data_IF_290939405748
#
_entry.id   IF_290939405748
#
_cell.length_a   1.000
_cell.length_b   1.000
_cell.length_c   1.000
_cell.angle_alpha   90.00
_cell.angle_beta   90.00
_cell.angle_gamma   90.00
#
_symmetry.space_group_name_H-M   'P 1'
#
loop_
_entity.id
_entity.type
_entity.pdbx_description
1 polymer ?
#
# COMPACT_ATOMS: atom_id res chain seq x y z
N UNK A 1 11.84 8.58 -60.64
CA UNK A 1 10.92 8.93 -59.11
C UNK A 1 10.55 7.95 -58.43
N UNK A 2 11.30 7.13 -57.21
CA UNK A 2 10.78 5.90 -56.66
C UNK A 2 9.88 6.55 -55.55
N UNK A 3 8.62 5.59 -55.44
CA UNK A 3 7.74 6.21 -53.97
C UNK A 3 8.83 5.92 -52.53
N UNK A 4 8.79 7.12 -52.06
CA UNK A 4 8.77 6.91 -50.57
C UNK A 4 7.42 6.88 -50.23
N UNK A 5 7.08 5.72 -49.94
CA UNK A 5 6.40 5.02 -49.15
C UNK A 5 6.24 5.00 -47.57
N UNK A 6 5.51 5.35 -46.78
CA UNK A 6 6.27 5.82 -45.32
C UNK A 6 6.15 4.68 -44.67
N UNK A 7 7.55 4.16 -43.83
CA UNK A 7 7.19 3.46 -43.05
C UNK A 7 6.15 3.69 -41.54
N UNK A 8 5.53 4.33 -41.54
CA UNK A 8 4.16 4.66 -40.85
C UNK A 8 3.04 3.61 -41.98
N UNK A 9 3.26 3.55 -43.18
CA UNK A 9 1.97 2.71 -43.63
C UNK A 9 2.33 1.42 -43.58
N UNK A 10 3.69 1.05 -43.42
CA UNK A 10 3.79 -0.67 -43.08
C UNK A 10 3.57 -0.88 -41.37
N UNK A 11 3.97 0.07 -40.83
CA UNK A 11 3.71 0.08 -39.05
C UNK A 11 2.32 -0.02 -39.48
N UNK A 12 1.40 0.87 -39.80
CA UNK A 12 -0.15 0.69 -39.59
C UNK A 12 -1.03 -0.49 -40.13
N UNK A 13 -0.58 -1.27 -41.19
CA UNK A 13 -0.62 -2.64 -41.76
C UNK A 13 0.15 -3.82 -40.79
N UNK A 14 0.31 -3.50 -39.89
CA UNK A 14 1.49 -4.48 -39.01
C UNK A 14 0.47 -4.41 -37.86
N UNK A 15 0.52 -3.40 -37.76
CA UNK A 15 -0.93 -3.05 -36.58
C UNK A 15 -2.64 -3.80 -36.77
N UNK A 16 -2.94 -3.48 -37.90
CA UNK A 16 -4.42 -3.74 -38.01
C UNK A 16 -4.23 -5.20 -38.27
N UNK A 17 -3.20 -5.91 -38.59
CA UNK A 17 -3.29 -7.47 -38.99
C UNK A 17 -2.61 -8.12 -37.89
N UNK A 18 -2.08 -7.35 -36.71
CA UNK A 18 -2.25 -7.95 -35.79
C UNK A 18 -3.45 -8.16 -34.65
N UNK A 19 -3.68 -6.81 -34.68
CA UNK A 19 -4.97 -6.46 -33.63
C UNK A 19 -6.05 -7.75 -34.56
N UNK A 20 -6.34 -8.04 -35.57
CA UNK A 20 -6.94 -8.65 -36.14
C UNK A 20 -6.81 -10.28 -35.67
N UNK A 21 -5.58 -10.24 -35.56
CA UNK A 21 -5.28 -11.85 -35.28
C UNK A 21 -5.68 -12.01 -34.17
N UNK A 22 -5.77 -11.05 -32.54
CA UNK A 22 -6.19 -11.03 -31.66
C UNK A 22 -7.67 -11.17 -31.23
N UNK A 23 -8.21 -10.67 -32.21
CA UNK A 23 -9.77 -10.74 -32.27
C UNK A 23 -10.36 -12.53 -32.19
N UNK A 24 -9.62 -13.15 -32.66
CA UNK A 24 -9.67 -14.57 -32.82
C UNK A 24 -9.50 -15.73 -31.59
N UNK A 25 -8.88 -15.01 -30.87
CA UNK A 25 -8.12 -16.66 -29.83
C UNK A 25 -7.80 -16.00 -28.15
N UNK A 26 -8.53 -15.23 -27.59
CA UNK A 26 -8.43 -15.04 -26.23
C UNK A 26 -9.34 -14.35 -25.51
N UNK A 27 -10.15 -15.42 -24.83
CA UNK A 27 -10.95 -15.53 -23.66
C UNK A 27 -9.81 -15.79 -22.17
N UNK A 28 -9.54 -15.11 -21.97
CA UNK A 28 -8.42 -15.48 -20.50
C UNK A 28 -8.39 -13.78 -20.21
N UNK A 29 -8.79 -13.79 -18.53
CA UNK A 29 -8.45 -13.27 -17.28
C UNK A 29 -7.21 -12.99 -17.41
N UNK A 30 -6.21 -12.19 -17.77
CA UNK A 30 -4.88 -12.26 -17.92
C UNK A 30 -4.05 -11.77 -16.25
N UNK A 31 -3.36 -12.66 -15.51
CA UNK A 31 -2.90 -12.86 -14.61
C UNK A 31 -1.82 -11.47 -14.15
N UNK A 32 -1.31 -10.67 -14.52
CA UNK A 32 -0.42 -9.69 -13.97
C UNK A 32 0.50 -10.07 -13.37
N UNK A 33 1.76 -10.87 -12.69
CA UNK A 33 2.43 -11.49 -11.86
C UNK A 33 3.39 -10.20 -11.78
N UNK A 34 3.63 -9.16 -11.05
CA UNK A 34 4.46 -8.35 -10.71
C UNK A 34 5.49 -8.76 -9.75
N UNK A 35 6.62 -8.65 -10.04
CA UNK A 35 8.15 -9.43 -9.41
C UNK A 35 8.42 -7.48 -8.58
N UNK A 36 7.54 -6.93 -8.26
CA UNK A 36 7.67 -5.92 -6.84
C UNK A 36 6.90 -6.99 -5.59
N UNK A 37 6.05 -7.02 -5.87
CA UNK A 37 5.33 -7.81 -4.99
C UNK A 37 6.10 -9.31 -4.40
N UNK A 38 6.91 -9.53 -4.41
CA UNK A 38 8.40 -10.42 -3.93
C UNK A 38 8.98 -9.96 -3.11
N UNK A 39 9.56 -8.82 -3.77
CA UNK A 39 10.30 -7.74 -3.14
C UNK A 39 10.06 -7.53 -2.05
N UNK A 40 8.77 -7.08 -1.88
CA UNK A 40 8.25 -5.92 -0.74
C UNK A 40 7.37 -7.38 -0.02
N UNK A 41 7.06 -8.32 -0.32
CA UNK A 41 6.85 -9.39 0.82
C UNK A 41 7.86 -9.28 1.72
N UNK A 42 9.54 -10.34 1.55
CA UNK A 42 10.77 -9.85 1.92
C UNK A 42 10.69 -8.82 3.03
N UNK A 43 10.86 -7.53 2.36
CA UNK A 43 10.65 -5.95 3.02
C UNK A 43 9.95 -6.23 4.03
N UNK A 44 8.89 -6.40 3.71
CA UNK A 44 7.75 -6.45 5.14
C UNK A 44 8.18 -7.36 6.07
N UNK A 45 8.00 -8.67 6.12
CA UNK A 45 8.42 -9.83 6.97
C UNK A 45 9.56 -9.04 7.79
N UNK A 46 10.98 -8.67 7.76
CA UNK A 46 12.15 -8.38 8.25
C UNK A 46 11.55 -7.33 9.51
N UNK A 47 10.86 -6.16 8.86
CA UNK A 47 10.08 -5.18 9.40
C UNK A 47 8.78 -5.51 10.60
N UNK A 48 8.20 -6.62 10.39
CA UNK A 48 7.26 -6.95 11.66
C UNK A 48 8.07 -7.86 12.52
N UNK A 49 8.82 -8.53 12.38
CA UNK A 49 9.59 -9.28 13.17
C UNK A 49 9.85 -8.12 14.52
N UNK A 50 10.15 -6.73 14.42
CA UNK A 50 10.42 -6.21 16.25
C UNK A 50 9.34 -6.33 16.34
N UNK A 51 8.41 -6.34 16.18
CA UNK A 51 7.10 -6.28 17.04
C UNK A 51 6.83 -7.40 17.71
N UNK A 52 7.26 -9.03 16.76
CA UNK A 52 6.93 -10.86 17.18
C UNK A 52 8.34 -10.14 18.18
N UNK A 53 9.36 -10.29 17.55
CA UNK A 53 10.53 -10.38 18.87
C UNK A 53 10.61 -9.51 20.03
N UNK A 54 9.86 -8.43 20.44
CA UNK A 54 8.72 -8.07 21.19
C UNK A 54 8.51 -8.74 22.60
N UNK A 55 7.44 -9.77 21.89
CA UNK A 55 7.01 -10.60 22.82
C UNK A 55 7.55 -11.77 22.80
N UNK A 56 8.66 -11.54 22.85
CA UNK A 56 10.16 -12.58 23.19
C UNK A 56 11.15 -12.53 23.70
N UNK A 57 11.02 -10.95 24.80
CA UNK A 57 11.91 -10.48 25.74
C UNK A 57 13.48 -9.58 24.87
N UNK A 58 13.14 -9.34 23.86
CA UNK A 58 14.16 -8.62 22.74
C UNK A 58 14.71 -7.53 23.91
N UNK A 59 13.64 -7.02 25.05
CA UNK A 59 13.78 -5.73 25.53
C UNK A 59 14.74 -6.52 26.64
N UNK A 60 14.79 -7.50 27.71
CA UNK A 60 14.70 -7.82 28.64
C UNK A 60 16.14 -8.24 28.09
N UNK A 61 17.08 -8.91 26.94
CA UNK A 61 18.04 -9.83 26.65
C UNK A 61 18.91 -8.70 26.37
N UNK A 62 18.61 -7.16 25.61
CA UNK A 62 19.18 -5.95 25.17
C UNK A 62 19.45 -5.50 26.13
N UNK A 63 19.19 -5.38 27.70
CA UNK A 63 18.57 -4.48 28.71
C UNK A 63 18.07 -3.19 28.25
N UNK A 64 17.03 -3.02 27.29
CA UNK A 64 16.08 -2.05 26.92
C UNK A 64 15.57 -1.09 28.28
N UNK A 65 15.84 -0.22 28.49
CA UNK A 65 15.15 0.40 29.65
C UNK A 65 13.89 1.48 29.21
N UNK A 66 12.66 1.54 29.56
CA UNK A 66 11.49 2.81 29.25
C UNK A 66 11.44 2.93 27.65
N UNK A 67 11.71 3.62 27.14
CA UNK A 67 11.00 4.29 26.13
C UNK A 67 12.28 3.90 24.47
N UNK A 68 13.23 3.12 25.17
CA UNK A 68 14.26 2.71 24.09
C UNK A 68 14.04 1.53 23.01
N UNK A 69 12.38 0.77 23.27
CA UNK A 69 12.09 -0.05 22.12
C UNK A 69 11.50 1.17 21.20
N UNK A 70 10.56 1.97 21.50
CA UNK A 70 9.74 2.97 20.87
C UNK A 70 10.78 3.73 20.07
N UNK A 71 11.68 4.04 20.94
CA UNK A 71 13.09 5.41 19.95
C UNK A 71 13.79 4.15 18.90
N UNK A 72 13.94 2.95 19.41
CA UNK A 72 14.13 2.07 18.02
C UNK A 72 13.66 2.23 16.69
N UNK A 73 12.13 1.77 16.90
CA UNK A 73 11.38 1.77 16.25
C UNK A 73 11.39 3.08 15.52
N UNK A 74 11.56 4.44 15.96
CA UNK A 74 10.85 5.69 15.59
C UNK A 74 12.29 6.07 14.73
N UNK A 75 13.73 5.88 15.19
CA UNK A 75 14.91 5.80 14.55
C UNK A 75 14.56 5.00 13.45
N UNK A 76 14.24 3.81 13.44
CA UNK A 76 14.19 2.67 11.88
C UNK A 76 13.26 3.59 11.19
N UNK A 77 12.24 4.18 11.23
CA UNK A 77 10.94 4.77 10.55
C UNK A 77 11.49 6.06 10.11
N UNK A 78 12.14 6.99 11.31
CA UNK A 78 12.96 8.23 10.32
C UNK A 78 14.09 7.80 9.00
N UNK A 79 14.74 7.12 9.50
CA UNK A 79 16.11 6.29 8.70
C UNK A 79 15.33 5.64 7.29
N UNK A 80 14.15 5.02 7.39
CA UNK A 80 13.88 4.15 6.39
C UNK A 80 12.55 5.20 5.51
N UNK A 81 11.97 6.57 5.83
CA UNK A 81 11.30 7.93 5.42
C UNK A 81 12.18 9.18 4.34
N UNK A 82 13.31 8.92 5.01
CA UNK A 82 14.38 9.72 4.61
C UNK A 82 15.20 8.85 3.34
N UNK A 83 15.03 7.59 3.37
CA UNK A 83 15.48 6.83 2.01
C UNK A 83 14.63 5.96 1.40
N UNK A 84 13.36 6.42 1.13
CA UNK A 84 11.86 5.52 0.90
C UNK A 84 11.64 6.88 -0.36
N UNK A 85 12.00 7.84 -0.27
CA UNK A 85 11.61 8.78 -1.55
C UNK A 85 12.58 8.83 -2.00
N UNK A 86 13.42 8.58 -2.38
CA UNK A 86 14.70 8.25 -3.09
C UNK A 86 14.51 6.81 -4.02
N UNK A 87 13.73 6.19 -3.26
CA UNK A 87 13.57 4.17 -3.43
C UNK A 87 12.36 4.10 -4.00
N UNK A 88 11.33 4.67 -4.01
CA UNK A 88 10.20 4.62 -4.26
C UNK A 88 10.15 4.67 -5.57
N UNK A 89 11.22 4.71 -6.27
CA UNK A 89 10.73 5.03 -8.04
C UNK A 89 10.76 4.00 -8.29
N UNK A 90 10.95 2.65 -7.43
CA UNK A 90 11.33 0.96 -7.63
C UNK A 90 10.65 0.07 -7.11
N UNK A 91 9.26 0.33 -6.82
CA UNK A 91 8.15 -0.65 -7.11
C UNK A 91 8.15 -1.57 -5.75
N UNK A 92 6.22 -1.87 -5.11
CA UNK A 92 6.20 -2.73 -3.98
C UNK A 92 5.08 -4.02 -4.21
N UNK A 93 4.57 -4.77 -3.65
CA UNK A 93 3.73 -4.91 -2.20
C UNK A 93 3.22 -6.48 -1.41
N UNK A 94 3.45 -6.84 -0.54
CA UNK A 94 1.98 -7.66 0.52
C UNK A 94 2.99 -8.50 1.73
N UNK A 95 2.44 -8.56 2.90
CA UNK A 95 3.24 -9.72 3.66
C UNK A 95 2.66 -10.18 4.92
N UNK A 96 1.87 -9.46 6.28
CA UNK A 96 2.24 -9.29 7.38
C UNK A 96 2.26 -10.71 8.07
N UNK A 97 1.26 -11.17 7.87
CA UNK A 97 0.40 -12.87 8.28
C UNK A 97 1.91 -13.89 7.98
N UNK A 98 2.72 -14.01 6.97
CA UNK A 98 4.28 -15.21 7.49
C UNK A 98 4.52 -14.65 8.43
N UNK A 99 5.16 -13.91 9.10
CA UNK A 99 6.29 -13.22 9.41
C UNK A 99 5.87 -13.56 11.20
N UNK A 100 4.02 -13.36 12.07
CA UNK A 100 3.72 -14.59 12.27
C UNK A 100 3.46 -15.80 12.82
N UNK A 101 3.91 -16.59 11.09
CA UNK A 101 3.74 -17.65 11.43
C UNK A 101 5.07 -18.25 11.48
N UNK A 102 5.89 -17.49 11.25
CA UNK A 102 7.30 -17.92 11.19
C UNK A 102 7.87 -17.58 12.59
N UNK A 103 7.76 -16.70 12.82
CA UNK A 103 7.60 -16.33 14.77
C UNK A 103 7.53 -17.54 15.61
N UNK A 104 6.03 -18.36 15.32
CA UNK A 104 5.38 -19.25 15.95
C UNK A 104 5.89 -20.80 15.93
N UNK A 105 6.61 -20.97 14.81
CA UNK A 105 7.30 -21.74 14.43
C UNK A 105 8.80 -21.76 15.11
N UNK A 106 9.77 -20.73 15.31
CA UNK A 106 11.36 -20.65 15.58
C UNK A 106 10.83 -20.22 16.82
N UNK A 107 9.65 -19.72 17.64
CA UNK A 107 9.75 -19.46 19.31
C UNK A 107 9.56 -20.71 19.91
N UNK A 108 9.64 -22.11 19.33
CA UNK A 108 9.60 -23.54 20.01
C UNK A 108 11.00 -24.39 19.43
N UNK A 109 11.72 -23.07 19.19
CA UNK A 109 13.13 -23.75 18.91
C UNK A 109 14.22 -23.84 20.39
N UNK A 110 14.12 -24.61 21.26
CA UNK A 110 14.38 -24.57 22.53
C UNK A 110 16.38 -25.04 22.52
N UNK A 111 17.41 -23.99 22.29
CA UNK A 111 18.20 -24.18 21.42
C UNK A 111 19.07 -22.79 22.17
N UNK A 112 20.28 -22.98 22.25
CA UNK A 112 21.08 -22.50 22.89
C UNK A 112 20.72 -20.81 22.76
N UNK A 113 19.97 -20.28 21.64
CA UNK A 113 20.41 -18.88 21.16
C UNK A 113 18.42 -18.48 21.98
N UNK A 114 18.53 -16.76 22.19
CA UNK A 114 17.21 -17.15 22.09
C UNK A 114 16.36 -16.57 21.01
N UNK A 115 14.96 -17.06 21.58
CA UNK A 115 14.05 -17.33 19.71
C UNK A 115 14.17 -15.98 18.93
N UNK A 116 14.04 -14.80 19.33
CA UNK A 116 13.63 -13.51 18.50
C UNK A 116 15.17 -13.44 17.54
N UNK A 117 16.51 -14.35 18.17
CA UNK A 117 17.93 -13.90 17.34
C UNK A 117 17.60 -15.29 16.07
N UNK A 118 17.28 -16.62 16.24
CA UNK A 118 16.63 -17.49 15.54
C UNK A 118 15.81 -16.55 14.17
N UNK A 119 14.94 -15.92 14.77
CA UNK A 119 13.91 -15.41 13.78
C UNK A 119 14.43 -13.92 12.68
N UNK A 120 14.94 -13.18 13.57
CA UNK A 120 16.13 -12.62 12.11
C UNK A 120 16.99 -13.57 11.38
N UNK A 121 17.13 -14.65 12.22
CA UNK A 121 18.69 -15.32 11.16
C UNK A 121 17.76 -15.86 9.78
N UNK A 122 16.74 -16.91 10.26
CA UNK A 122 15.32 -17.51 9.79
C UNK A 122 14.95 -16.76 8.41
N UNK A 123 14.45 -15.54 9.01
CA UNK A 123 13.90 -14.84 7.87
C UNK A 123 14.82 -13.84 7.36
N UNK A 124 15.80 -13.45 7.83
CA UNK A 124 17.09 -12.88 6.93
C UNK A 124 17.58 -13.70 5.99
N UNK A 125 17.50 -14.50 6.58
CA UNK A 125 18.48 -15.52 5.88
C UNK A 125 17.51 -15.85 4.51
N UNK A 126 16.27 -16.56 4.65
CA UNK A 126 15.22 -16.67 3.48
C UNK A 126 15.01 -15.45 2.39
N UNK A 127 15.28 -14.05 2.78
CA UNK A 127 15.11 -13.03 2.28
C UNK A 127 16.25 -13.11 1.11
N UNK A 128 17.10 -13.24 2.18
CA UNK A 128 18.75 -13.46 1.14
C UNK A 128 18.92 -14.74 -0.42
N UNK A 129 18.64 -15.63 0.53
CA UNK A 129 18.11 -16.86 -0.88
C UNK A 129 17.12 -16.29 -1.88
N UNK A 130 15.67 -15.98 -1.30
CA UNK A 130 14.89 -15.76 -2.34
C UNK A 130 15.21 -14.41 -3.29
N UNK A 131 16.11 -13.65 -2.90
CA UNK A 131 16.91 -12.44 -3.44
C UNK A 131 17.39 -13.06 -4.76
N UNK A 132 18.69 -14.03 -4.22
CA UNK A 132 19.28 -14.37 -5.15
C UNK A 132 18.73 -15.02 -5.93
N UNK A 133 17.73 -15.85 -5.88
CA UNK A 133 17.16 -16.36 -6.53
C UNK A 133 16.49 -15.68 -7.96
N UNK A 134 15.70 -14.65 -6.84
CA UNK A 134 14.88 -13.79 -7.92
C UNK A 134 15.71 -13.31 -8.85
N UNK A 135 17.67 -12.50 -8.62
CA UNK A 135 18.08 -11.98 -9.41
C UNK A 135 18.89 -12.75 -10.43
N UNK A 136 18.39 -13.92 -10.23
CA UNK A 136 18.71 -15.08 -11.31
C UNK A 136 17.76 -16.01 -12.49
N UNK A 137 16.87 -15.54 -11.59
CA UNK A 137 15.67 -16.41 -12.21
C UNK A 137 14.65 -14.99 -13.08
N UNK A 138 15.00 -13.62 -12.42
CA UNK A 138 13.65 -12.76 -13.52
C UNK A 138 14.45 -12.04 -14.57
N UNK A 139 13.72 -12.05 -15.67
CA UNK A 139 14.19 -11.34 -16.92
C UNK A 139 14.81 -9.85 -16.39
N UNK A 140 15.67 -9.17 -17.12
CA UNK A 140 15.60 -7.41 -16.73
C UNK A 140 14.15 -6.85 -17.41
N UNK A 141 14.13 -7.60 -18.64
CA UNK A 141 12.63 -6.63 -19.28
C UNK A 141 12.16 -7.87 -20.19
N UNK A 142 10.34 -7.45 -20.27
CA UNK A 142 10.00 -8.46 -21.67
C UNK A 142 10.51 -8.82 -22.45
N UNK A 143 11.06 -7.84 -23.26
CA UNK A 143 11.66 -7.62 -24.74
C UNK A 143 13.18 -8.67 -24.51
N UNK A 144 13.83 -8.73 -23.38
CA UNK A 144 14.90 -9.48 -23.12
C UNK A 144 14.67 -10.55 -21.95
N UNK A 145 13.03 -11.23 -21.80
CA UNK A 145 12.81 -12.54 -21.45
C UNK A 145 12.75 -14.10 -22.17
N UNK A 146 14.12 -14.41 -21.13
CA UNK A 146 14.51 -15.89 -21.86
C UNK A 146 13.39 -17.09 -21.81
N UNK A 147 11.86 -16.71 -21.95
CA UNK A 147 11.16 -17.49 -21.29
C UNK A 147 10.46 -17.50 -22.80
N UNK A 148 10.24 -16.32 -23.17
CA UNK A 148 9.08 -15.64 -24.28
C UNK A 148 9.42 -16.05 -25.61
N UNK A 149 8.90 -16.88 -26.59
CA UNK A 149 9.25 -16.56 -27.82
C UNK A 149 9.04 -15.80 -28.60
N UNK A 150 9.41 -15.61 -29.72
CA UNK A 150 9.74 -14.13 -30.57
C UNK A 150 8.35 -13.69 -31.03
N UNK A 151 7.21 -14.32 -31.03
CA UNK A 151 5.70 -13.69 -30.88
C UNK A 151 5.69 -13.22 -29.73
N UNK A 152 5.41 -13.66 -28.37
CA UNK A 152 5.05 -13.58 -26.90
C UNK A 152 6.48 -12.30 -26.28
N UNK A 153 7.36 -11.87 -27.25
CA UNK A 153 8.50 -10.83 -26.76
C UNK A 153 8.07 -9.92 -27.50
N UNK A 154 7.24 -10.05 -29.03
CA UNK A 154 6.75 -8.86 -29.91
C UNK A 154 5.36 -8.26 -28.85
N UNK A 155 4.43 -8.72 -28.54
CA UNK A 155 3.21 -9.21 -27.95
C UNK A 155 3.69 -8.12 -26.62
N UNK A 156 4.39 -8.59 -26.27
CA UNK A 156 4.81 -8.10 -24.50
C UNK A 156 5.75 -6.48 -25.09
N UNK A 157 6.09 -6.40 -26.19
CA UNK A 157 7.13 -5.18 -26.31
C UNK A 157 5.81 -4.15 -27.02
N UNK A 158 4.67 -4.81 -27.70
CA UNK A 158 3.94 -3.68 -27.84
C UNK A 158 2.65 -3.94 -27.21
N UNK A 159 2.61 -4.33 -26.47
CA UNK A 159 2.25 -3.91 -24.82
C UNK A 159 2.87 -3.07 -23.83
N UNK A 160 4.12 -3.22 -24.23
CA UNK A 160 4.94 -2.04 -23.27
C UNK A 160 5.39 -0.72 -23.80
N UNK A 161 4.92 -0.50 -25.08
CA UNK A 161 4.83 0.66 -25.96
C UNK A 161 3.09 0.79 -25.75
N UNK A 162 2.43 0.39 -25.55
CA UNK A 162 0.72 0.78 -25.12
C UNK A 162 -0.03 1.34 -24.26
N UNK A 163 0.88 0.33 -23.16
CA UNK A 163 1.12 0.74 -21.35
C UNK A 163 2.27 2.01 -21.43
N UNK A 164 2.89 2.17 -22.38
CA UNK A 164 4.07 3.20 -22.38
C UNK A 164 3.61 4.38 -23.08
N UNK A 165 4.17 5.87 -22.37
CA UNK A 165 3.13 6.89 -22.61
C UNK A 165 2.74 6.95 -24.19
N UNK A 166 1.33 7.65 -24.43
CA UNK A 166 0.70 8.38 -25.20
C UNK A 166 2.08 8.95 -26.00
N UNK A 167 2.93 9.90 -25.72
CA UNK A 167 3.62 10.77 -26.08
C UNK A 167 5.39 10.33 -25.43
N UNK A 168 6.12 9.43 -26.54
CA UNK A 168 7.57 9.25 -26.12
C UNK A 168 8.47 10.54 -26.52
N UNK A 169 8.28 11.78 -25.98
CA UNK A 169 9.35 12.76 -26.48
C UNK A 169 9.30 13.71 -25.23
N UNK A 170 7.82 13.65 -24.42
CA UNK A 170 7.69 14.39 -23.46
C UNK A 170 8.88 14.44 -22.61
N UNK A 171 10.37 15.04 -22.19
CA UNK A 171 11.12 14.65 -21.27
C UNK A 171 10.77 14.96 -19.96
N UNK A 172 11.28 13.86 -18.71
CA UNK A 172 10.51 13.86 -17.19
C UNK A 172 11.37 15.18 -16.83
N UNK A 173 10.32 16.15 -16.99
CA UNK A 173 10.20 17.15 -16.50
C UNK A 173 10.11 17.67 -14.85
N UNK A 174 11.28 17.21 -14.20
CA UNK A 174 11.41 17.77 -12.86
C UNK A 174 11.04 18.72 -12.03
N UNK A 175 10.91 19.82 -12.74
CA UNK A 175 10.24 21.12 -11.91
C UNK A 175 9.22 20.62 -12.11
N UNK A 176 8.40 20.42 -12.94
CA UNK A 176 7.19 20.45 -13.28
C UNK A 176 6.63 19.12 -12.29
N UNK A 177 7.29 18.27 -12.39
CA UNK A 177 7.20 16.84 -11.29
C UNK A 177 7.20 17.62 -9.36
N UNK A 178 7.86 18.32 -9.40
CA UNK A 178 8.05 18.95 -8.19
C UNK A 178 7.11 19.86 -7.54
N UNK A 179 6.53 20.89 -9.15
CA UNK A 179 5.55 21.91 -8.66
C UNK A 179 4.19 21.26 -8.57
N UNK A 180 4.02 19.84 -8.82
CA UNK A 180 2.90 18.98 -8.62
C UNK A 180 2.62 19.01 -7.13
N UNK A 181 3.91 18.74 -6.30
CA UNK A 181 4.16 18.36 -4.92
C UNK A 181 3.02 19.36 -4.36
N UNK A 182 3.38 20.58 -4.63
CA UNK A 182 2.69 21.62 -3.47
C UNK A 182 0.99 21.97 -4.17
N UNK A 183 0.57 21.35 -5.29
CA UNK A 183 -0.89 21.13 -5.63
C UNK A 183 -1.31 21.34 -4.16
N UNK A 184 -2.60 21.74 -3.59
CA UNK A 184 -3.33 21.71 -2.37
C UNK A 184 -4.09 20.09 -2.35
N UNK A 185 -4.64 19.29 -3.53
CA UNK A 185 -5.12 18.18 -3.66
C UNK A 185 -4.06 17.31 -3.23
N UNK A 186 -2.64 17.11 -3.64
CA UNK A 186 -1.59 16.35 -3.70
C UNK A 186 -1.17 16.29 -1.89
N UNK A 187 -1.45 18.27 -1.21
CA UNK A 187 -1.25 17.99 0.15
C UNK A 187 -2.39 17.57 1.11
N UNK A 188 -3.75 17.27 0.47
CA UNK A 188 -4.96 16.73 1.00
C UNK A 188 -4.71 15.46 1.18
N UNK A 189 -4.66 14.86 -0.33
CA UNK A 189 -4.07 13.67 -0.05
C UNK A 189 -2.91 13.29 0.74
N UNK A 190 -1.96 14.04 0.91
CA UNK A 190 -0.99 13.48 1.71
C UNK A 190 -1.29 14.08 3.27
N UNK A 191 -1.78 14.65 3.93
CA UNK A 191 -2.59 14.27 5.22
C UNK A 191 -3.51 13.23 5.39
N UNK A 192 -4.26 13.10 4.68
CA UNK A 192 -5.21 11.85 4.15
C UNK A 192 -4.10 10.56 4.24
N UNK A 193 -3.25 10.36 3.74
CA UNK A 193 -2.06 9.50 3.78
C UNK A 193 -1.38 8.95 5.06
N UNK A 194 -0.95 9.96 5.85
CA UNK A 194 -0.43 10.10 7.08
C UNK A 194 -1.39 9.82 7.80
N UNK A 195 -2.41 10.19 7.66
CA UNK A 195 -3.41 9.90 8.94
C UNK A 195 -4.00 8.33 8.98
N UNK A 196 -4.35 7.64 8.14
CA UNK A 196 -4.60 6.71 7.87
C UNK A 196 -2.97 5.73 7.88
N UNK A 197 -1.61 6.25 7.57
CA UNK A 197 -0.39 5.69 7.87
C UNK A 197 -0.21 5.34 9.10
N UNK A 198 -0.52 6.06 10.38
CA UNK A 198 -0.34 5.99 11.35
C UNK A 198 -1.10 5.04 11.96
N UNK A 199 -2.39 4.72 11.63
CA UNK A 199 -2.99 3.37 12.00
C UNK A 199 -2.39 2.59 11.62
N UNK A 200 -2.10 2.05 10.23
CA UNK A 200 -1.63 1.08 9.31
C UNK A 200 -0.40 0.46 10.17
N UNK A 201 0.79 1.82 10.53
CA UNK A 201 2.23 1.15 11.29
C UNK A 201 1.44 1.26 12.44
N UNK A 202 0.88 1.82 13.28
CA UNK A 202 0.40 1.29 14.99
C UNK A 202 -0.31 -0.32 14.80
N UNK A 203 -0.88 -0.62 13.53
CA UNK A 203 -1.10 -2.09 13.95
C UNK A 203 -0.36 -3.07 13.48
N UNK A 204 0.76 -2.42 12.49
CA UNK A 204 1.61 -3.26 11.80
C UNK A 204 2.88 -3.72 12.63
N UNK A 205 3.15 -2.63 13.74
CA UNK A 205 4.32 -2.77 14.82
C UNK A 205 3.83 -3.56 16.02
N UNK A 206 2.49 -3.05 16.74
CA UNK A 206 2.06 -3.48 18.13
C UNK A 206 1.23 -4.12 18.25
N UNK A 207 0.29 -4.89 17.17
CA UNK A 207 -0.62 -5.67 16.99
C UNK A 207 0.01 -7.12 17.92
N UNK A 208 0.77 -7.87 18.05
CA UNK A 208 1.42 -8.64 18.40
C UNK A 208 1.20 -8.22 20.10
N UNK A 209 1.74 -6.73 20.65
CA UNK A 209 1.94 -6.67 22.09
C UNK A 209 0.26 -6.57 22.48
N UNK A 210 -0.84 -6.39 21.62
CA UNK A 210 -2.35 -5.55 21.68
C UNK A 210 -2.53 -6.92 22.12
N UNK A 211 -2.53 -7.99 21.52
CA UNK A 211 -2.75 -9.46 21.60
C UNK A 211 -2.17 -10.13 22.99
N UNK A 212 -1.28 -9.73 23.41
CA UNK A 212 -0.39 -9.89 24.92
C UNK A 212 -0.78 -9.58 25.84
N UNK A 213 -1.25 -8.14 25.69
CA UNK A 213 -2.21 -7.86 26.78
C UNK A 213 -3.28 -8.58 27.59
N UNK A 214 -3.78 -10.24 26.45
CA UNK A 214 -4.78 -10.81 26.92
C UNK A 214 -4.21 -11.71 27.94
N UNK A 215 -2.82 -11.97 28.59
CA UNK A 215 -1.90 -13.02 28.76
C UNK A 215 -1.54 -13.77 28.35
N UNK A 216 -1.56 -14.16 27.34
CA UNK A 216 -1.11 -14.96 26.90
C UNK A 216 0.46 -15.05 25.88
N UNK A 217 1.07 -16.29 26.12
CA UNK A 217 2.40 -16.52 25.96
C UNK A 217 2.70 -16.25 24.67
N UNK A 218 3.94 -15.76 24.54
CA UNK A 218 4.76 -14.88 22.98
C UNK A 218 4.60 -16.44 21.72
N UNK A 219 4.93 -17.57 21.79
CA UNK A 219 4.13 -18.05 20.64
C UNK A 219 2.48 -18.23 20.75
N UNK A 220 1.80 -18.32 21.65
CA UNK A 220 0.57 -18.26 21.15
C UNK A 220 -0.14 -16.91 20.80
N UNK A 221 0.52 -15.78 21.49
CA UNK A 221 0.15 -13.95 20.80
C UNK A 221 0.69 -14.03 19.26
N UNK A 222 1.72 -14.87 18.62
CA UNK A 222 2.02 -14.74 17.76
C UNK A 222 0.87 -15.73 16.65
N UNK A 223 0.83 -16.83 17.05
CA UNK A 223 0.00 -17.12 16.47
C UNK A 223 -1.09 -16.92 16.38
N UNK A 224 -1.91 -16.22 17.31
CA UNK A 224 -3.49 -15.76 17.13
C UNK A 224 -3.33 -14.13 16.55
N UNK A 225 -2.58 -13.45 16.13
CA UNK A 225 -1.90 -12.37 15.30
C UNK A 225 -2.45 -12.77 13.97
N UNK A 226 -1.94 -14.51 13.27
CA UNK A 226 -2.27 -14.72 11.59
C UNK A 226 -3.83 -14.37 11.29
N UNK A 227 -4.72 -15.01 12.36
CA UNK A 227 -6.34 -14.76 11.59
C UNK A 227 -6.98 -13.24 11.55
N UNK A 228 -6.51 -12.51 12.82
CA UNK A 228 -6.40 -11.14 12.57
C UNK A 228 -5.93 -10.57 10.95
N UNK A 229 -4.81 -10.93 10.36
CA UNK A 229 -4.21 -10.72 9.51
C UNK A 229 -4.99 -11.20 7.94
N UNK A 230 -5.63 -12.79 8.01
CA UNK A 230 -6.26 -13.33 6.99
C UNK A 230 -7.04 -12.97 6.93
N UNK A 231 -8.37 -12.47 8.18
CA UNK A 231 -9.72 -11.65 7.59
C UNK A 231 -9.44 -10.02 6.99
N UNK A 232 -8.47 -9.92 7.29
CA UNK A 232 -7.84 -8.50 7.10
C UNK A 232 -7.42 -8.53 5.64
N UNK A 233 -6.72 -9.55 5.23
CA UNK A 233 -7.10 -9.46 3.78
C UNK A 233 -8.07 -9.94 2.79
N UNK A 234 -9.09 -10.87 3.44
CA UNK A 234 -10.24 -11.13 2.87
C UNK A 234 -11.32 -9.43 2.63
N UNK A 235 -11.47 -8.87 3.70
CA UNK A 235 -11.90 -7.78 4.16
C UNK A 235 -11.72 -6.69 2.49
N UNK A 236 -10.28 -6.68 2.64
CA UNK A 236 -9.23 -6.33 1.90
C UNK A 236 -9.79 -6.15 0.00
N UNK A 237 -9.66 -7.58 -0.03
CA UNK A 237 -10.12 -8.03 -1.09
C UNK A 237 -11.80 -7.33 -1.96
N UNK A 238 -12.59 -7.77 -0.74
CA UNK A 238 -13.90 -7.39 -0.59
C UNK A 238 -13.90 -6.14 -0.61
N UNK A 239 -13.55 -4.89 0.28
CA UNK A 239 -13.81 -3.76 -0.40
C UNK A 239 -13.20 -3.08 -1.56
N UNK A 240 -11.93 -3.55 -2.33
CA UNK A 240 -11.12 -3.45 -3.04
C UNK A 240 -12.16 -3.69 -4.43
N UNK A 241 -12.52 -4.97 -4.56
CA UNK A 241 -13.12 -4.92 -5.71
C UNK A 241 -14.62 -4.73 -5.67
N UNK A 242 -15.32 -4.16 -4.38
CA UNK A 242 -16.47 -3.45 -4.27
C UNK A 242 -16.49 -1.65 -4.26
N UNK A 243 -15.28 -1.34 -4.24
CA UNK A 243 -14.22 0.09 -4.96
C UNK A 243 -14.54 0.45 -6.50
N UNK A 244 -13.79 -0.73 -7.09
CA UNK A 244 -13.97 -1.00 -8.39
C UNK A 244 -14.99 -0.97 -9.00
N UNK A 245 -16.24 -2.02 -8.65
CA UNK A 245 -17.24 -1.74 -9.14
C UNK A 245 -18.21 -0.77 -9.35
N UNK A 246 -18.30 0.50 -7.88
CA UNK A 246 -19.00 1.11 -7.63
C UNK A 246 -18.29 2.58 -8.57
N UNK A 247 -16.44 2.41 -8.61
CA UNK A 247 -15.63 3.49 -9.13
C UNK A 247 -16.03 4.29 -7.72
N UNK A 248 -16.52 4.55 -7.09
CA UNK A 248 -16.27 5.02 -5.84
C UNK A 248 -15.04 4.70 -4.48
N UNK A 249 -14.47 5.68 -4.27
CA UNK A 249 -13.19 5.58 -3.57
C UNK A 249 -13.36 5.97 -2.04
N UNK A 250 -13.72 7.15 -2.35
CA UNK A 250 -13.75 7.75 -0.73
C UNK A 250 -14.57 7.23 0.35
N UNK A 251 -15.43 6.95 0.17
CA UNK A 251 -16.57 5.96 0.72
C UNK A 251 -16.36 4.75 1.22
N UNK A 252 -15.90 3.76 0.44
CA UNK A 252 -14.89 2.66 0.53
C UNK A 252 -13.91 3.00 1.68
N UNK A 253 -12.65 3.88 1.41
CA UNK A 253 -11.31 4.13 2.31
C UNK A 253 -12.49 4.94 3.34
N UNK A 254 -13.27 5.69 3.85
CA UNK A 254 -14.11 6.56 4.77
C UNK A 254 -14.22 4.96 5.82
N UNK A 255 -15.40 4.18 5.12
CA UNK A 255 -15.43 2.85 5.99
C UNK A 255 -14.74 2.15 6.50
N UNK A 256 -13.21 1.52 5.33
CA UNK A 256 -12.14 0.94 6.53
C UNK A 256 -11.29 1.95 7.52
N UNK A 257 -11.73 3.40 7.22
CA UNK A 257 -10.90 4.26 8.64
C UNK A 257 -11.74 3.52 9.64
N UNK A 258 -13.20 4.05 10.05
CA UNK A 258 -14.15 3.61 10.71
C UNK A 258 -14.30 2.71 11.25
N UNK A 259 -13.89 1.07 10.29
CA UNK A 259 -13.66 0.31 11.10
C UNK A 259 -12.81 -0.38 12.03
N UNK A 260 -11.64 0.56 11.60
CA UNK A 260 -10.38 0.66 12.38
C UNK A 260 -10.26 1.17 14.04
N UNK A 261 -11.15 2.27 13.46
CA UNK A 261 -11.42 3.41 14.55
C UNK A 261 -12.08 2.86 15.33
N UNK A 262 -13.42 1.69 15.37
CA UNK A 262 -14.09 1.27 16.06
C UNK A 262 -13.20 0.37 16.70
N UNK A 263 -12.26 -0.68 16.16
CA UNK A 263 -11.43 -1.55 16.72
C UNK A 263 -10.48 -0.92 17.95
N UNK A 264 -10.08 0.43 17.45
CA UNK A 264 -9.13 1.12 18.33
C UNK A 264 -10.16 1.30 20.33
N UNK A 265 -11.14 2.06 19.52
CA UNK A 265 -12.53 2.61 20.73
C UNK A 265 -12.64 1.08 21.85
N UNK A 266 -13.12 0.09 21.01
CA UNK A 266 -12.93 -1.13 21.83
C UNK A 266 -12.14 -1.51 22.49
N UNK A 267 -10.75 -1.24 22.12
CA UNK A 267 -9.17 -1.75 22.94
C UNK A 267 -9.35 -0.72 24.33
N UNK A 268 -9.53 0.90 23.74
CA UNK A 268 -9.64 1.92 24.78
C UNK A 268 -10.94 1.86 25.86
N UNK A 269 -11.79 1.52 25.72
CA UNK A 269 -13.34 0.98 26.77
C UNK A 269 -12.72 0.09 27.44
N UNK A 270 -12.77 -1.05 26.84
CA UNK A 270 -12.68 -2.36 27.16
C UNK A 270 -11.39 -2.77 28.33
N UNK A 271 -11.40 -3.62 28.99
CA UNK A 271 -10.38 -4.15 30.11
C UNK A 271 -9.37 -5.52 29.04
N UNK A 272 -8.70 -5.62 28.44
CA UNK A 272 -8.44 -7.34 27.61
C UNK A 272 -8.04 -8.40 28.65
N UNK A 273 -7.86 -8.04 29.64
CA UNK A 273 -8.09 -9.48 30.79
C UNK A 273 -9.50 -10.13 30.65
N UNK A 274 -10.25 -9.28 31.36
CA UNK A 274 -11.82 -9.05 31.87
C UNK A 274 -12.25 -9.95 30.17
N UNK A 275 -12.09 -8.98 29.14
CA UNK A 275 -12.89 -9.65 28.42
C UNK A 275 -11.91 -10.31 26.97
N UNK A 276 -11.28 -10.63 27.11
CA UNK A 276 -10.27 -11.54 25.91
C UNK A 276 -10.87 -11.10 24.74
N UNK A 277 -12.07 -12.67 24.89
CA UNK A 277 -12.95 -12.49 23.45
C UNK A 277 -13.31 -10.88 22.71
N UNK A 278 -13.26 -9.98 23.37
CA UNK A 278 -14.23 -8.59 22.75
C UNK A 278 -12.82 -7.85 22.58
N UNK A 279 -11.93 -7.86 23.46
CA UNK A 279 -10.43 -7.40 22.90
C UNK A 279 -9.89 -8.32 21.71
N UNK A 280 -9.70 -9.41 21.83
CA UNK A 280 -9.48 -10.17 20.52
C UNK A 280 -10.82 -9.72 19.24
N UNK A 281 -11.73 -9.83 19.28
CA UNK A 281 -12.56 -9.20 17.71
C UNK A 281 -12.05 -7.84 17.73
N UNK A 282 -11.53 -7.05 18.61
CA UNK A 282 -11.26 -6.20 18.11
C UNK A 282 -9.75 -6.03 17.37
N UNK A 283 -8.84 -6.34 17.59
CA UNK A 283 -7.74 -6.90 16.74
C UNK A 283 -7.93 -7.09 15.05
N UNK A 284 -9.13 -8.12 15.19
CA UNK A 284 -9.98 -8.34 13.68
C UNK A 284 -9.95 -6.98 13.01
N UNK A 285 -10.94 -6.43 13.64
CA UNK A 285 -11.28 -5.00 13.35
C UNK A 285 -10.28 -4.08 12.67
N UNK A 286 -9.26 -3.98 13.67
CA UNK A 286 -7.78 -3.45 13.27
C UNK A 286 -7.30 -3.99 12.16
N UNK A 287 -7.31 -5.01 11.96
CA UNK A 287 -6.49 -5.29 10.44
C UNK A 287 -7.51 -5.78 9.35
N UNK A 288 -8.63 -5.70 9.54
CA UNK A 288 -10.16 -5.72 8.79
C UNK A 288 -9.71 -4.28 7.97
N UNK A 289 -9.82 -3.31 8.75
CA UNK A 289 -9.69 -1.49 7.82
C UNK A 289 -8.52 -0.89 8.09
N UNK A 290 -7.37 -1.51 8.62
CA UNK A 290 -5.73 -0.58 8.88
C UNK A 290 -4.91 -0.73 7.67
N UNK A 291 -5.42 -2.23 6.55
CA UNK A 291 -4.80 -2.33 5.61
C UNK A 291 -5.59 -2.14 4.05
N UNK A 292 -7.01 -1.94 4.80
CA UNK A 292 -7.47 -1.14 3.12
C UNK A 292 -6.91 -0.27 2.55
N UNK A 293 -6.51 0.93 3.13
CA UNK A 293 -5.91 2.57 1.73
C UNK A 293 -4.71 1.90 1.31
N UNK A 294 -4.07 1.10 1.88
CA UNK A 294 -2.92 0.52 1.23
C UNK A 294 -2.84 0.01 0.03
N UNK A 295 -4.11 0.11 -1.04
CA UNK A 295 -4.58 -0.60 -1.96
C UNK A 295 -5.33 0.52 -3.02
N UNK A 296 -6.61 0.90 -2.18
CA UNK A 296 -7.82 1.45 -2.73
C UNK A 296 -7.37 3.71 -3.09
N UNK A 297 -6.69 3.88 -2.01
CA UNK A 297 -6.21 5.05 -1.98
C UNK A 297 -5.22 5.57 -3.10
N UNK A 298 -4.38 4.39 -3.21
CA UNK A 298 -3.30 4.65 -4.47
C UNK A 298 -3.86 4.92 -6.00
N UNK A 299 -4.72 3.83 -5.64
CA UNK A 299 -5.41 4.26 -7.02
C UNK A 299 -6.93 5.18 -7.28
N UNK A 300 -7.01 5.72 -5.93
CA UNK A 300 -7.69 7.04 -5.65
C UNK A 300 -6.78 8.16 -6.40
N UNK A 301 -5.74 8.75 -6.14
CA UNK A 301 -5.32 9.59 -6.90
C UNK A 301 -4.92 9.80 -7.87
N UNK A 302 -4.03 8.33 -8.55
CA UNK A 302 -3.72 7.65 -9.67
C UNK A 302 -4.57 7.80 -10.58
N UNK A 303 -5.89 8.16 -9.88
CA UNK A 303 -7.45 7.96 -11.17
C UNK A 303 -7.52 9.64 -11.97
N UNK A 304 -6.78 10.26 -10.91
CA UNK A 304 -7.30 11.86 -10.45
C UNK A 304 -5.94 12.27 -11.15
N UNK A 305 -5.41 12.12 -11.16
CA UNK A 305 -3.85 12.48 -12.03
C UNK A 305 -3.48 11.94 -13.71
N UNK A 306 -3.63 12.81 -14.77
CA UNK A 306 -3.11 12.40 -15.99
C UNK A 306 -1.74 12.74 -16.31
N UNK A 307 -0.63 13.34 -16.10
CA UNK A 307 0.76 13.55 -16.57
C UNK A 307 1.26 12.65 -16.00
N UNK A 308 1.93 11.78 -16.70
CA UNK A 308 2.71 10.69 -15.78
C UNK A 308 3.87 10.83 -15.19
N UNK A 309 4.78 12.14 -15.39
CA UNK A 309 5.72 12.60 -14.46
C UNK A 309 5.48 13.25 -13.21
N UNK A 310 3.64 13.97 -12.83
CA UNK A 310 3.24 14.06 -12.25
C UNK A 310 3.03 13.17 -10.96
N UNK A 311 2.47 12.12 -11.93
CA UNK A 311 1.60 10.87 -10.87
C UNK A 311 2.53 10.37 -10.41
N UNK A 312 3.99 9.82 -10.87
CA UNK A 312 4.90 9.30 -10.53
C UNK A 312 5.84 9.73 -9.34
N UNK A 313 5.89 11.36 -9.16
CA UNK A 313 6.21 11.87 -7.93
C UNK A 313 5.67 11.81 -7.12
N UNK A 314 3.81 12.19 -7.11
CA UNK A 314 2.87 12.13 -6.42
C UNK A 314 2.92 10.75 -5.73
N UNK A 315 2.88 9.98 -5.96
CA UNK A 315 2.98 8.39 -5.54
C UNK A 315 3.96 8.05 -4.68
N UNK A 316 5.50 8.56 -5.43
CA UNK A 316 6.96 8.69 -4.69
C UNK A 316 6.64 9.65 -3.11
N UNK A 317 5.75 10.83 -3.44
CA UNK A 317 5.96 11.74 -2.43
C UNK A 317 4.79 11.23 -0.74
N UNK A 318 3.30 10.67 -1.45
CA UNK A 318 2.31 10.33 -0.99
C UNK A 318 3.18 8.86 -0.10
N UNK A 319 3.31 7.71 -0.65
CA UNK A 319 4.25 6.46 -0.14
C UNK A 319 5.39 6.94 0.98
N UNK A 320 5.92 8.01 0.57
CA UNK A 320 7.10 8.52 1.45
C UNK A 320 6.26 9.38 3.22
N UNK A 321 4.86 10.45 2.93
CA UNK A 321 3.87 10.84 3.72
C UNK A 321 3.64 9.59 4.70
N UNK A 322 2.98 8.87 3.77
CA UNK A 322 2.46 7.41 4.71
C UNK A 322 3.94 6.92 5.68
N UNK A 323 4.78 6.77 5.11
CA UNK A 323 6.10 5.82 5.76
C UNK A 323 6.89 6.75 7.18
N UNK A 324 6.48 8.36 7.13
CA UNK A 324 6.25 9.30 8.07
C UNK A 324 5.33 9.04 9.06
N UNK A 325 4.39 8.44 9.17
CA UNK A 325 3.38 8.12 9.97
C UNK A 325 3.89 7.13 10.74
N UNK A 326 4.64 6.27 10.45
CA UNK A 326 5.49 4.79 11.52
C UNK A 326 6.25 5.77 12.57
N UNK A 327 6.36 7.31 12.26
CA UNK A 327 7.33 7.80 13.57
C UNK A 327 6.07 8.40 14.79
N UNK A 328 4.57 9.19 14.77
CA UNK A 328 4.05 9.34 15.23
C UNK A 328 3.56 7.75 16.07
N UNK A 329 3.04 7.11 14.74
CA UNK A 329 2.73 5.75 15.90
C UNK A 329 3.96 4.77 16.69
N UNK A 330 5.18 4.93 16.26
CA UNK A 330 6.10 4.45 17.00
C UNK A 330 6.38 5.62 18.50
N UNK A 331 6.34 6.57 18.51
CA UNK A 331 6.17 7.26 19.98
C UNK A 331 5.21 7.57 20.64
N UNK A 332 3.79 6.80 20.11
CA UNK A 332 3.03 6.74 20.90
C UNK A 332 2.68 5.56 21.81
N UNK A 333 3.35 4.29 21.93
CA UNK A 333 3.61 3.49 22.36
C UNK A 333 4.57 4.05 23.41
N UNK A 334 4.18 4.58 24.48
CA UNK A 334 5.27 4.37 25.82
C UNK A 334 5.37 3.38 26.80
N UNK A 335 6.67 3.08 27.43
CA UNK A 335 6.68 2.29 28.38
C UNK A 335 5.62 2.86 30.07
N UNK A 336 5.67 4.25 29.89
CA UNK A 336 4.73 4.63 30.85
C UNK A 336 3.48 4.05 30.99
N UNK A 337 3.10 3.66 29.86
CA UNK A 337 1.70 3.99 29.57
C UNK A 337 1.25 2.35 29.49
N UNK A 338 2.62 1.33 29.61
CA UNK A 338 1.95 -0.11 29.52
C UNK A 338 1.11 -0.31 30.82
N UNK A 339 0.23 -1.63 30.67
CA UNK A 339 0.29 -2.31 29.97
C UNK A 339 -1.02 -1.64 28.49
N UNK A 340 -1.95 -0.62 29.16
CA UNK A 340 -3.09 -0.74 28.09
C UNK A 340 -2.57 0.62 26.84
N UNK A 341 -1.80 1.27 27.16
CA UNK A 341 -1.40 1.79 26.49
C UNK A 341 -2.34 2.92 25.88
N UNK A 342 -3.35 3.46 26.86
CA UNK A 342 -4.59 4.56 26.52
C UNK A 342 -3.94 5.82 25.63
N UNK A 343 -2.93 6.42 25.85
CA UNK A 343 -2.56 7.57 24.94
C UNK A 343 -2.72 7.03 23.29
N UNK A 344 -1.73 5.83 23.07
CA UNK A 344 -1.43 5.13 21.63
C UNK A 344 -2.89 4.82 21.07
N UNK A 345 -3.83 4.84 21.92
CA UNK A 345 -4.81 4.42 21.36
C UNK A 345 -5.72 5.39 21.15
N UNK A 346 -5.66 6.41 22.00
CA UNK A 346 -6.51 7.74 21.52
C UNK A 346 -5.58 8.65 20.28
N UNK A 347 -4.47 8.60 20.38
CA UNK A 347 -3.86 8.85 18.99
C UNK A 347 -3.85 8.71 17.40
N UNK A 348 -4.43 7.32 17.42
CA UNK A 348 -5.00 6.39 16.47
C UNK A 348 -6.25 6.52 15.99
N UNK A 349 -7.32 6.77 17.07
CA UNK A 349 -8.81 7.14 17.14
C UNK A 349 -8.96 8.67 16.67
N UNK A 350 -7.89 9.56 16.83
CA UNK A 350 -7.96 11.04 16.61
C UNK A 350 -7.14 10.68 15.05
N UNK A 351 -6.29 10.55 14.98
CA UNK A 351 -5.64 10.39 13.43
C UNK A 351 -6.76 9.90 12.79
N UNK A 352 -7.72 8.22 12.93
CA UNK A 352 -8.11 7.70 12.16
C UNK A 352 -9.77 8.65 11.46
N UNK A 353 -10.16 9.27 12.63
CA UNK A 353 -11.26 10.40 12.26
C UNK A 353 -11.02 11.30 11.72
N UNK A 354 -9.48 11.98 11.67
CA UNK A 354 -9.52 13.14 10.88
C UNK A 354 -9.04 12.68 9.61
N UNK A 355 -8.61 11.76 9.22
CA UNK A 355 -8.59 10.83 8.33
C UNK A 355 -9.72 10.74 7.36
N UNK A 356 -10.60 10.53 7.95
CA UNK A 356 -11.62 10.03 7.57
C UNK A 356 -12.97 11.28 6.97
N UNK A 357 -13.07 12.30 8.25
CA UNK A 357 -13.42 13.37 7.92
C UNK A 357 -12.52 14.29 6.43
N UNK A 358 -10.86 13.90 6.23
CA UNK A 358 -10.16 14.49 5.36
C UNK A 358 -10.86 13.82 3.56
N UNK A 359 -10.77 12.56 4.14
CA UNK A 359 -11.60 11.59 2.93
C UNK A 359 -12.59 12.05 2.37
N UNK A 360 -13.48 12.15 3.38
CA UNK A 360 -15.19 12.25 3.13
C UNK A 360 -15.28 13.56 2.52
N UNK A 361 -14.71 14.62 2.67
CA UNK A 361 -14.39 16.23 2.65
C UNK A 361 -13.65 16.50 1.11
N UNK A 362 -13.09 15.46 0.67
CA UNK A 362 -12.38 15.84 -0.39
C UNK A 362 -13.18 14.61 -1.63
N UNK A 363 -13.83 13.56 -1.09
CA UNK A 363 -14.62 12.94 -2.42
C UNK A 363 -15.88 13.81 -2.42
N UNK A 364 -16.49 14.85 -0.97
CA UNK A 364 -17.59 15.16 -1.57
C UNK A 364 -17.50 16.40 -2.12
N UNK A 365 -16.34 17.13 -2.30
CA UNK A 365 -15.77 18.04 -3.49
C UNK A 365 -15.64 17.53 -4.83
N UNK A 366 -15.29 16.35 -4.89
CA UNK A 366 -15.29 15.76 -5.83
C UNK A 366 -16.97 15.58 -7.19
N UNK A 367 -17.71 15.24 -6.23
CA UNK A 367 -18.85 14.78 -6.51
C UNK A 367 -19.44 16.37 -6.90
N UNK A 368 -19.19 17.75 -5.84
CA UNK A 368 -19.85 18.84 -6.22
C UNK A 368 -18.67 19.24 -7.39
N UNK A 369 -18.40 19.41 -7.65
CA UNK A 369 -17.31 19.97 -8.59
C UNK A 369 -17.81 19.04 -9.94
N UNK A 370 -18.19 17.66 -9.94
CA UNK A 370 -18.88 17.02 -10.91
C UNK A 370 -20.25 17.40 -11.44
N UNK A 371 -20.97 17.35 -10.57
CA UNK A 371 -21.93 17.87 -10.41
C UNK A 371 -22.00 19.27 -11.13
N UNK A 372 -21.51 20.77 -10.61
CA UNK A 372 -21.31 21.76 -11.06
C UNK A 372 -21.27 21.77 -12.93
N UNK A 373 -19.93 20.83 -13.16
CA UNK A 373 -19.61 20.91 -14.49
C UNK A 373 -20.51 20.16 -15.24
N UNK A 374 -21.47 19.17 -15.01
CA UNK A 374 -22.64 18.42 -15.27
C UNK A 374 -23.47 19.71 -15.72
N UNK A 375 -23.79 20.47 -14.37
CA UNK A 375 -24.76 21.71 -14.32
C UNK A 375 -24.76 22.79 -15.68
N UNK A 376 -23.46 22.96 -15.98
CA UNK A 376 -22.76 23.68 -16.98
C UNK A 376 -22.94 23.99 -17.97
N UNK A 377 -22.49 22.10 -18.18
CA UNK A 377 -22.68 21.39 -19.77
C UNK A 377 -24.17 21.18 -20.26
N UNK A 378 -24.71 21.06 -18.96
CA UNK A 378 -26.20 20.16 -19.27
C UNK A 378 -26.07 18.93 -19.87
N UNK A 379 -24.84 17.92 -19.25
CA UNK A 379 -24.71 16.83 -19.56
C UNK A 379 -24.46 15.90 -17.95
N UNK A 380 -24.66 14.80 -17.98
CA UNK A 380 -24.10 13.49 -17.08
C UNK A 380 -23.57 12.74 -17.17
N UNK A 381 -21.99 13.03 -17.02
CA UNK A 381 -20.96 12.47 -17.22
C UNK A 381 -20.23 11.97 -16.15
N UNK A 382 -19.81 11.07 -16.00
CA UNK A 382 -18.37 9.87 -15.19
C UNK A 382 -17.11 9.78 -15.74
N UNK A 383 -16.70 10.09 -14.75
CA UNK A 383 -14.97 9.89 -15.24
C UNK A 383 -14.57 8.74 -15.81
N UNK A 384 -15.60 7.68 -16.25
CA UNK A 384 -15.29 6.34 -17.28
C UNK A 384 -15.96 6.83 -18.59
N UNK A 385 -16.51 7.88 -18.94
CA UNK A 385 -17.25 8.64 -19.95
C UNK A 385 -16.36 9.09 -21.17
N UNK A 386 -15.20 9.70 -20.28
CA UNK A 386 -14.32 10.83 -21.13
C UNK A 386 -12.61 9.93 -21.01
N UNK A 387 -12.37 9.52 -22.29
CA UNK A 387 -11.55 8.82 -22.91
C UNK A 387 -10.02 9.83 -22.42
N UNK A 388 -9.21 9.21 -21.23
CA UNK A 388 -7.99 10.17 -20.83
C UNK A 388 -7.30 10.80 -21.78
N UNK A 389 -7.42 10.23 -22.89
CA UNK A 389 -5.88 11.21 -24.11
C UNK A 389 -6.59 12.55 -24.70
N UNK A 390 -8.13 12.54 -24.66
CA UNK A 390 -8.69 13.68 -24.41
C UNK A 390 -8.37 15.14 -23.24
N UNK A 391 -8.24 14.68 -22.47
CA UNK A 391 -7.80 15.47 -21.25
C UNK A 391 -6.24 16.10 -21.00
N UNK A 392 -6.05 16.92 -22.11
CA UNK A 392 -4.58 17.32 -22.48
C UNK A 392 -4.61 18.62 -21.06
N UNK A 393 -5.34 18.84 -20.89
CA UNK A 393 -5.53 19.76 -19.69
C UNK A 393 -5.34 19.64 -18.39
N UNK A 394 -5.57 18.21 -18.03
CA UNK A 394 -5.80 17.44 -16.62
C UNK A 394 -7.05 17.94 -16.59
N UNK A 395 -7.16 18.30 -15.10
CA UNK A 395 -8.16 18.60 -14.23
C UNK A 395 -8.74 19.94 -14.37
N UNK A 396 -8.06 21.04 -15.78
CA UNK A 396 -8.49 21.88 -15.66
C UNK A 396 -8.95 22.38 -17.32
N UNK A 397 -9.36 21.04 -18.01
CA UNK A 397 -10.11 20.59 -18.89
C UNK A 397 -11.90 20.56 -18.59
N UNK A 398 -12.64 21.39 -19.38
CA UNK A 398 -14.12 21.43 -18.86
C UNK A 398 -14.72 19.88 -18.91
N UNK A 399 -14.27 18.68 -19.74
CA UNK A 399 -14.87 17.09 -19.53
C UNK A 399 -14.46 16.84 -18.64
N UNK A 400 -13.55 17.50 -17.53
CA UNK A 400 -13.19 16.67 -16.57
C UNK A 400 -14.08 16.31 -15.79
N UNK A 401 -14.07 14.80 -15.05
CA UNK A 401 -14.64 14.42 -14.14
C UNK A 401 -14.17 13.93 -13.22
N UNK A 402 -14.01 14.02 -11.69
CA UNK A 402 -13.27 13.74 -10.92
C UNK A 402 -13.77 11.85 -10.46
N UNK A 403 -12.69 10.66 -9.76
CA UNK A 403 -13.57 9.71 -9.49
C UNK A 403 -13.18 9.92 -7.78
N UNK A 404 -14.45 9.91 -7.20
CA UNK A 404 -14.61 10.44 -6.28
C UNK A 404 -14.46 9.76 -5.05
#
# INVERSE_FOLDING_TARGET
MKSQTSKKDELELVFSNATAKEAGTVPGESIRIDPSIEKSVLRKLDFNNLGNAKTDGIDQDLKLVGNQYSIILAVFNVTFSLFDLPSNLLLKKFSGAFSGLIAFGVFQIKENLPGWKYLFLIEGGATIIIATFAAWWLPLSGSKCHWFNEAESQVAQMRLLQDGSVRTTDRLSITEALGALLDWRVLVWAVSCFCFGVAQSSVSNFLPQMVALQGYSAVKTNLYTVAPYCVGTVVLWIIAKSSDHFRERSFHLAAALIITFIGYVILATVDPNTNKGVAYFACFLLAAGAFVPSSIFHSWHTNNVTHESQRAATVGFLVGSANCAGIPSSLSFKAETAPRYMPALIVNCVFLLVGACVVIGLGTWFRLDNRRRDKEQGVRLTAGDVATQNLVGGWKDPNWRWTP
#
